data_IF_508293955467
#
_entry.id   IF_508293955467
#
_cell.length_a   1.000
_cell.length_b   1.000
_cell.length_c   1.000
_cell.angle_alpha   90.00
_cell.angle_beta   90.00
_cell.angle_gamma   90.00
#
_symmetry.space_group_name_H-M   'P 1'
#
loop_
_entity.id
_entity.type
_entity.pdbx_description
1 polymer ?
#
# COMPACT_ATOMS: atom_id res chain seq x y z
N UNK A 1 3.14 3.85 -27.83
CA UNK A 1 3.78 4.24 -26.76
C UNK A 1 4.91 3.58 -26.80
N UNK A 2 6.21 4.10 -26.77
CA UNK A 2 7.57 3.86 -26.87
C UNK A 2 7.81 3.84 -25.09
N UNK A 3 7.51 2.95 -24.44
CA UNK A 3 8.11 2.81 -23.32
C UNK A 3 9.64 3.34 -23.18
N UNK A 4 10.36 4.87 -22.47
CA UNK A 4 11.37 5.06 -22.60
C UNK A 4 11.89 3.99 -21.72
N UNK A 5 13.03 3.63 -22.50
CA UNK A 5 14.37 2.32 -21.66
C UNK A 5 14.53 3.03 -20.25
N UNK A 6 14.27 2.87 -18.98
CA UNK A 6 14.90 3.70 -17.89
C UNK A 6 16.25 2.75 -18.00
N UNK A 7 17.02 3.10 -17.92
CA UNK A 7 17.97 2.69 -17.14
C UNK A 7 17.96 1.53 -15.98
N UNK A 8 18.37 0.30 -16.15
CA UNK A 8 18.20 -0.58 -15.27
C UNK A 8 18.93 -0.61 -14.26
N UNK A 9 18.68 -0.52 -13.17
CA UNK A 9 19.69 -0.17 -11.74
C UNK A 9 20.40 -1.39 -11.85
N UNK A 10 21.44 -1.76 -11.13
CA UNK A 10 22.47 -2.57 -11.16
C UNK A 10 22.26 -3.90 -9.88
N UNK A 11 21.38 -3.35 -9.40
CA UNK A 11 20.36 -4.97 -8.78
C UNK A 11 19.30 -5.36 -9.30
N UNK A 12 19.16 -4.80 -10.51
CA UNK A 12 17.61 -5.85 -10.92
C UNK A 12 17.10 -4.49 -11.74
N UNK A 13 16.16 -5.17 -12.49
CA UNK A 13 14.92 -4.35 -13.31
C UNK A 13 14.23 -3.69 -12.23
N UNK A 14 14.31 -3.90 -10.81
CA UNK A 14 13.29 -2.65 -10.17
C UNK A 14 14.00 -1.57 -9.79
N UNK A 15 13.78 -0.33 -10.48
CA UNK A 15 14.19 0.64 -10.09
C UNK A 15 13.11 1.67 -8.80
N UNK A 16 14.00 1.95 -7.77
CA UNK A 16 13.47 2.47 -6.64
C UNK A 16 12.68 3.63 -6.86
N UNK A 17 11.49 4.00 -7.02
CA UNK A 17 10.84 5.50 -7.29
C UNK A 17 11.59 6.54 -6.98
N UNK A 18 11.73 7.47 -7.28
CA UNK A 18 12.86 8.88 -7.39
C UNK A 18 11.49 10.02 -6.74
N UNK A 19 12.37 9.82 -4.93
CA UNK A 19 11.35 11.17 -4.40
C UNK A 19 10.95 12.09 -5.46
N UNK A 20 9.46 12.95 -5.32
CA UNK A 20 8.76 14.05 -6.49
C UNK A 20 7.70 15.38 -5.46
N UNK A 21 8.36 16.07 -5.67
CA UNK A 21 7.08 17.14 -5.22
C UNK A 21 5.81 17.40 -6.01
N UNK A 22 6.22 16.58 -7.48
CA UNK A 22 5.36 16.86 -8.32
C UNK A 22 3.80 16.83 -7.78
N UNK A 23 2.66 17.19 -8.21
CA UNK A 23 1.58 17.51 -7.91
C UNK A 23 1.31 19.10 -6.70
N UNK A 24 2.27 19.19 -6.19
CA UNK A 24 2.53 20.68 -5.48
C UNK A 24 2.37 20.29 -3.87
N UNK A 25 1.47 21.46 -3.21
CA UNK A 25 1.15 21.04 -2.15
C UNK A 25 0.02 20.90 -1.72
N UNK A 26 -1.23 20.96 -2.83
CA UNK A 26 -2.27 20.37 -2.80
C UNK A 26 -2.70 19.08 -3.23
N UNK A 27 -1.22 18.12 -3.38
CA UNK A 27 -1.22 16.77 -3.76
C UNK A 27 -2.29 15.97 -3.11
N UNK A 28 -1.63 16.68 -1.56
CA UNK A 28 -1.93 15.34 -0.53
C UNK A 28 -3.63 15.51 0.22
N UNK A 29 -4.55 16.47 -0.16
CA UNK A 29 -5.42 17.01 -0.11
C UNK A 29 -6.40 16.29 -1.13
N UNK A 30 -5.90 16.27 -2.42
CA UNK A 30 -6.37 15.69 -3.73
C UNK A 30 -6.64 13.70 -3.24
N UNK A 31 -5.02 13.45 -2.61
CA UNK A 31 -5.43 11.91 -2.14
C UNK A 31 -6.63 12.00 -1.27
N UNK A 32 -6.89 12.71 -0.21
CA UNK A 32 -7.48 12.38 0.73
C UNK A 32 -8.91 12.44 0.35
N UNK A 33 -9.32 13.54 -1.07
CA UNK A 33 -10.67 13.76 -1.42
C UNK A 33 -10.58 12.66 -2.32
N UNK A 34 -9.99 11.77 -2.92
CA UNK A 34 -10.34 10.79 -3.33
C UNK A 34 -10.49 9.46 -2.66
N UNK A 35 -10.08 9.25 -1.68
CA UNK A 35 -9.99 8.04 -0.30
C UNK A 35 -11.35 8.41 0.39
N UNK A 36 -11.65 9.62 0.46
CA UNK A 36 -12.73 10.22 0.70
C UNK A 36 -14.49 9.54 -0.10
N UNK A 37 -13.91 10.14 -1.14
CA UNK A 37 -14.77 9.52 -2.23
C UNK A 37 -15.22 8.28 -2.19
N UNK A 38 -14.08 7.27 -2.32
CA UNK A 38 -13.97 5.64 -2.25
C UNK A 38 -15.03 5.25 -0.81
N UNK A 39 -14.72 5.79 0.19
CA UNK A 39 -15.86 5.72 1.49
C UNK A 39 -17.02 5.93 1.28
N UNK A 40 -17.40 7.30 0.99
CA UNK A 40 -18.92 7.24 -0.05
C UNK A 40 -19.51 6.54 -0.76
N UNK A 41 -19.04 5.98 -1.56
CA UNK A 41 -19.09 4.83 -3.18
C UNK A 41 -19.64 3.85 -2.42
N UNK A 42 -18.71 2.99 -1.78
CA UNK A 42 -18.86 2.12 -0.85
C UNK A 42 -20.27 2.09 -0.09
N UNK A 43 -21.03 2.72 0.40
CA UNK A 43 -21.68 3.45 1.49
C UNK A 43 -23.09 4.31 1.25
N UNK A 44 -22.88 4.71 -0.17
CA UNK A 44 -23.98 5.83 -0.31
C UNK A 44 -25.52 4.88 -0.88
N UNK A 45 -26.69 4.93 0.00
CA UNK A 45 -27.93 5.25 -0.15
C UNK A 45 -28.39 6.34 -0.63
N UNK A 46 -28.07 6.80 -1.78
CA UNK A 46 -29.24 8.10 -2.53
C UNK A 46 -30.03 8.23 -3.16
N UNK A 47 -30.74 9.08 -3.10
CA UNK A 47 -31.86 9.05 -4.63
C UNK A 47 -31.20 9.40 -6.11
N UNK A 48 -31.93 8.42 -7.09
CA UNK A 48 -31.37 8.51 -8.19
C UNK A 48 -30.78 9.67 -8.98
N UNK A 49 -31.39 10.95 -8.86
CA UNK A 49 -31.02 11.93 -8.93
C UNK A 49 -30.01 12.88 -8.36
N UNK A 50 -29.67 12.64 -7.33
CA UNK A 50 -28.42 12.44 -6.30
C UNK A 50 -26.76 11.66 -7.03
N UNK A 51 -27.44 10.46 -7.57
CA UNK A 51 -26.30 9.39 -7.73
C UNK A 51 -26.20 10.04 -9.71
N UNK A 52 -26.90 10.27 -10.19
CA UNK A 52 -26.92 10.88 -11.47
C UNK A 52 -25.92 12.09 -11.67
N UNK A 53 -26.51 12.99 -10.60
CA UNK A 53 -25.02 14.53 -10.37
C UNK A 53 -23.53 13.99 -9.88
N UNK A 54 -23.70 13.15 -8.98
CA UNK A 54 -22.61 12.44 -8.72
C UNK A 54 -21.33 12.23 -9.55
N UNK A 55 -22.45 11.43 -10.65
CA UNK A 55 -21.45 10.35 -11.33
C UNK A 55 -21.17 11.51 -12.87
N UNK A 56 -22.14 12.93 -12.90
CA UNK A 56 -21.13 14.07 -13.87
C UNK A 56 -21.14 14.82 -13.24
N UNK A 57 -20.30 14.42 -11.97
CA UNK A 57 -19.04 15.42 -11.98
C UNK A 57 -18.13 15.08 -11.41
N UNK A 58 -17.98 13.71 -11.58
CA UNK A 58 -17.15 12.53 -11.70
C UNK A 58 -16.43 12.58 -12.57
N UNK A 59 -17.25 12.40 -13.86
CA UNK A 59 -16.77 12.39 -15.37
C UNK A 59 -16.20 13.93 -15.24
N UNK A 60 -16.70 15.41 -14.79
CA UNK A 60 -15.72 16.41 -15.46
C UNK A 60 -14.36 16.16 -14.39
N UNK A 61 -14.27 15.52 -13.46
CA UNK A 61 -13.08 15.35 -12.64
C UNK A 61 -11.67 14.26 -13.63
N UNK A 62 -12.69 13.52 -14.21
CA UNK A 62 -12.00 12.58 -15.19
C UNK A 62 -11.40 13.39 -16.11
N UNK A 63 -12.12 13.70 -16.65
CA UNK A 63 -12.39 14.47 -17.65
C UNK A 63 -10.81 15.86 -17.77
N UNK A 64 -10.95 16.78 -16.62
CA UNK A 64 -10.48 17.24 -16.29
C UNK A 64 -8.11 16.54 -15.72
N UNK A 65 -8.58 15.69 -15.75
CA UNK A 65 -6.90 15.03 -14.86
C UNK A 65 -6.68 14.13 -16.05
N UNK A 66 -7.38 13.48 -17.07
CA UNK A 66 -7.24 12.24 -18.19
C UNK A 66 -5.91 13.25 -19.37
N UNK A 67 -5.92 14.96 -19.90
CA UNK A 67 -4.89 14.96 -20.26
C UNK A 67 -3.24 14.99 -19.81
N UNK A 68 -3.29 14.83 -18.76
CA UNK A 68 -1.89 14.70 -17.44
C UNK A 68 -1.68 13.00 -17.34
N UNK A 69 -2.50 12.20 -17.85
CA UNK A 69 -1.95 10.98 -17.51
C UNK A 69 -0.55 10.79 -17.75
N UNK A 70 0.41 9.72 -16.59
CA UNK A 70 1.75 9.73 -16.79
C UNK A 70 1.96 8.51 -16.46
N UNK A 71 3.29 7.90 -17.57
CA UNK A 71 3.92 6.46 -16.78
C UNK A 71 4.02 6.54 -15.52
N UNK A 72 4.23 5.26 -14.97
CA UNK A 72 4.47 5.11 -13.51
C UNK A 72 5.67 6.19 -12.97
N UNK A 73 6.57 6.16 -13.56
CA UNK A 73 7.87 6.69 -13.54
C UNK A 73 8.12 8.08 -13.23
N UNK A 74 6.83 8.45 -13.95
CA UNK A 74 6.00 10.48 -14.12
C UNK A 74 5.24 10.87 -13.11
N UNK A 75 4.61 10.00 -12.59
CA UNK A 75 3.59 9.90 -11.88
C UNK A 75 4.12 10.15 -10.29
N UNK A 76 3.65 11.21 -9.75
CA UNK A 76 3.37 11.15 -8.16
C UNK A 76 3.08 10.24 -7.26
N UNK A 77 2.15 9.58 -7.57
CA UNK A 77 2.13 8.23 -6.72
C UNK A 77 3.17 7.07 -6.55
N UNK A 78 3.09 7.03 -5.27
CA UNK A 78 4.24 6.25 -4.58
C UNK A 78 5.93 7.25 -4.28
N UNK A 79 5.80 8.25 -4.95
CA UNK A 79 6.90 9.30 -5.10
C UNK A 79 7.11 10.56 -3.86
N UNK A 80 5.87 10.34 -3.52
CA UNK A 80 5.35 11.83 -2.41
C UNK A 80 5.91 11.29 -1.12
N UNK A 81 7.48 11.15 -0.46
CA UNK A 81 7.47 10.48 0.63
C UNK A 81 7.30 11.60 1.77
N UNK A 82 6.74 12.74 1.33
CA UNK A 82 6.10 13.71 2.67
C UNK A 82 4.55 13.13 2.86
N UNK A 83 4.43 12.00 2.26
CA UNK A 83 2.45 11.86 1.77
C UNK A 83 2.32 10.47 2.76
N UNK A 84 1.64 10.21 3.48
CA UNK A 84 0.81 8.64 3.61
C UNK A 84 0.74 7.65 2.85
N UNK A 85 1.65 6.02 2.79
CA UNK A 85 2.17 5.70 1.44
C UNK A 85 2.49 6.20 0.33
N UNK A 86 3.30 7.01 0.75
CA UNK A 86 3.94 8.48 -0.62
C UNK A 86 2.80 8.63 -1.48
N UNK A 87 1.53 9.08 -1.45
CA UNK A 87 0.54 9.38 -2.06
C UNK A 87 0.09 7.87 -3.20
N UNK A 88 0.62 6.91 -2.56
CA UNK A 88 -0.12 5.93 -3.23
C UNK A 88 -1.90 5.44 -3.05
N UNK A 89 -2.70 6.29 -3.62
CA UNK A 89 -4.38 5.43 -3.22
C UNK A 89 -4.92 4.33 -3.54
N UNK A 90 -4.01 3.32 -3.98
CA UNK A 90 -4.18 1.41 -3.89
C UNK A 90 -3.68 1.32 -2.48
N UNK A 91 -2.31 1.52 -1.80
CA UNK A 91 -1.81 1.14 -0.46
C UNK A 91 -3.15 1.92 0.83
N UNK A 92 -3.01 0.78 1.62
CA UNK A 92 -3.65 1.04 2.99
C UNK A 92 -2.69 1.62 3.61
N UNK A 93 -3.36 2.95 4.30
CA UNK A 93 -2.88 4.21 5.30
C UNK A 93 -2.36 3.18 6.37
N UNK A 94 -1.14 3.24 6.39
CA UNK A 94 -0.15 2.90 7.81
C UNK A 94 0.92 4.01 8.01
N UNK A 95 1.43 3.71 9.31
CA UNK A 95 2.16 4.44 9.43
C UNK A 95 3.41 3.18 10.39
N UNK A 96 4.87 3.55 10.18
CA UNK A 96 5.53 2.41 10.16
C UNK A 96 7.20 2.97 10.89
N UNK A 97 7.82 2.30 11.83
CA UNK A 97 8.46 2.47 12.29
C UNK A 97 9.18 1.17 12.36
N UNK A 98 10.95 1.52 12.43
CA UNK A 98 11.87 0.42 12.84
C UNK A 98 12.17 0.50 14.67
N UNK A 99 12.50 -0.30 15.48
CA UNK A 99 12.62 -0.30 16.55
C UNK A 99 14.17 -0.51 16.61
N UNK A 100 14.26 -1.03 17.99
CA UNK A 100 15.65 -0.90 18.55
C UNK A 100 16.13 -2.12 18.34
N UNK A 101 15.21 -3.65 18.93
CA UNK A 101 14.96 -4.99 18.48
C UNK A 101 14.92 -5.13 16.74
N UNK A 102 14.99 -4.33 16.21
CA UNK A 102 15.18 -5.00 14.34
C UNK A 102 14.19 -5.63 14.17
N UNK A 103 13.18 -4.97 14.94
CA UNK A 103 11.41 -5.29 13.60
C UNK A 103 10.74 -4.09 13.08
N UNK A 104 9.74 -4.25 12.53
CA UNK A 104 9.32 -3.05 11.80
C UNK A 104 7.46 -3.18 12.37
N UNK A 105 7.42 -2.09 13.61
CA UNK A 105 5.90 -1.77 14.24
C UNK A 105 5.23 -0.81 13.61
N UNK A 106 4.52 -0.96 13.92
CA UNK A 106 3.36 0.38 13.52
C UNK A 106 1.68 0.46 13.58
N UNK A 107 0.82 1.11 12.69
CA UNK A 107 -0.58 1.38 12.62
C UNK A 107 -1.01 1.21 11.78
N UNK A 108 -1.85 0.93 10.89
CA UNK A 108 -2.82 1.01 10.13
C UNK A 108 -4.06 1.08 10.18
N UNK A 109 -5.59 1.78 9.87
CA UNK A 109 -6.32 1.86 9.65
C UNK A 109 -7.48 1.51 8.71
N UNK A 110 -8.10 0.59 8.23
CA UNK A 110 -9.05 0.41 7.31
C UNK A 110 -10.03 1.04 7.24
N UNK A 111 -10.61 1.89 6.35
CA UNK A 111 -12.08 2.70 6.03
C UNK A 111 -13.00 1.52 5.56
N UNK A 112 -14.07 2.68 5.39
CA UNK A 112 -15.21 1.90 4.51
C UNK A 112 -15.33 1.10 2.96
N UNK A 113 -14.44 1.75 2.57
CA UNK A 113 -13.64 1.23 1.23
C UNK A 113 -13.13 0.06 1.39
N UNK A 114 -12.52 -0.54 1.96
CA UNK A 114 -12.31 -1.61 2.52
C UNK A 114 -12.91 -2.74 3.08
N UNK A 115 -14.46 -2.62 3.08
CA UNK A 115 -15.42 -3.28 4.01
C UNK A 115 -15.25 -4.51 3.01
N UNK A 116 -15.57 -5.74 3.02
CA UNK A 116 -15.95 -6.83 2.86
C UNK A 116 -17.52 -6.88 2.94
N UNK A 117 -17.98 -8.38 4.31
CA UNK A 117 -19.19 -8.55 4.37
C UNK A 117 -19.49 -8.62 6.23
N UNK A 118 -20.27 -8.45 6.74
CA UNK A 118 -20.05 -8.67 8.10
C UNK A 118 -19.45 -7.66 9.14
N UNK A 119 -19.44 -6.30 8.37
CA UNK A 119 -18.34 -6.03 9.52
C UNK A 119 -16.74 -5.61 9.32
N UNK A 120 -16.79 -7.07 8.39
CA UNK A 120 -14.58 -7.35 8.56
C UNK A 120 -14.39 -6.69 7.27
N UNK A 121 -13.66 -5.98 7.58
CA UNK A 121 -12.32 -5.63 6.40
C UNK A 121 -11.97 -6.79 4.85
N UNK A 122 -12.20 -6.89 3.81
CA UNK A 122 -12.28 -7.79 3.06
C UNK A 122 -11.02 -8.13 3.25
N UNK A 123 -10.67 -9.69 3.03
CA UNK A 123 -9.54 -10.61 3.04
C UNK A 123 -8.01 -9.91 1.89
N UNK A 124 -8.63 -9.39 0.71
CA UNK A 124 -7.76 -9.07 0.13
C UNK A 124 -7.10 -7.59 0.53
N UNK A 125 -7.50 -6.72 1.63
CA UNK A 125 -7.23 -5.58 1.47
C UNK A 125 -5.85 -5.93 2.47
N UNK A 126 -6.28 -7.27 3.35
CA UNK A 126 -5.07 -7.54 4.51
C UNK A 126 -3.84 -7.92 3.60
N UNK A 127 -4.22 -8.50 2.26
CA UNK A 127 -3.35 -8.98 1.89
C UNK A 127 -2.73 -7.92 1.05
N UNK A 128 -3.01 -6.40 0.45
CA UNK A 128 -2.12 -5.57 0.49
C UNK A 128 -1.63 -4.97 1.47
N UNK A 129 -2.22 -4.89 2.86
CA UNK A 129 -1.51 -4.35 4.04
C UNK A 129 0.02 -5.49 4.25
N UNK A 130 -0.05 -6.50 4.56
CA UNK A 130 0.75 -7.52 4.64
C UNK A 130 1.85 -7.35 3.27
N UNK A 131 1.47 -7.30 1.97
CA UNK A 131 2.57 -7.31 1.10
C UNK A 131 3.53 -5.87 1.36
N UNK A 132 2.78 -4.76 1.68
CA UNK A 132 3.43 -3.68 2.24
C UNK A 132 4.75 -3.87 3.73
N UNK A 133 3.73 -4.40 4.58
CA UNK A 133 4.35 -4.27 5.52
C UNK A 133 5.64 -5.15 5.59
N UNK A 134 5.43 -6.17 5.18
CA UNK A 134 6.16 -7.35 4.75
C UNK A 134 7.51 -7.14 3.95
N UNK A 135 6.80 -6.87 2.99
CA UNK A 135 7.80 -5.80 1.85
C UNK A 135 9.31 -4.73 2.52
N UNK A 136 8.29 -3.53 3.57
CA UNK A 136 8.75 -2.84 4.01
C UNK A 136 10.01 -3.58 4.89
N UNK A 137 9.67 -4.37 5.87
CA UNK A 137 10.26 -5.43 6.77
C UNK A 137 11.86 -5.88 6.25
N UNK A 138 11.09 -6.41 5.22
CA UNK A 138 12.50 -7.13 4.18
C UNK A 138 13.44 -5.98 3.82
N UNK A 139 12.77 -4.91 3.18
CA UNK A 139 14.16 -3.84 2.76
C UNK A 139 14.66 -3.30 3.84
N UNK A 140 13.71 -2.57 4.42
CA UNK A 140 14.55 -2.08 5.57
C UNK A 140 15.46 -2.71 6.47
N UNK A 141 15.20 -4.03 6.75
CA UNK A 141 16.15 -4.67 7.97
C UNK A 141 17.40 -5.78 7.50
N UNK A 142 17.31 -5.66 5.53
CA UNK A 142 18.63 -6.12 4.95
C UNK A 142 19.41 -5.27 3.97
N UNK A 143 18.79 -4.06 4.11
CA UNK A 143 19.68 -3.06 3.65
C UNK A 143 19.44 -2.80 2.22
N UNK A 144 18.26 -3.21 1.54
CA UNK A 144 17.96 -3.06 -0.18
C UNK A 144 16.94 -3.08 -0.36
N UNK A 145 16.27 -1.88 -1.29
CA UNK A 145 14.80 -2.35 -1.99
C UNK A 145 14.79 -3.66 -3.16
N UNK A 146 15.72 -3.98 -3.47
CA UNK A 146 15.86 -4.88 -4.62
C UNK A 146 15.60 -6.65 -4.49
N UNK A 147 14.29 -6.50 -4.55
CA UNK A 147 13.21 -7.78 -4.10
C UNK A 147 12.21 -7.97 -4.44
N UNK A 148 11.98 -9.09 -4.72
CA UNK A 148 10.56 -9.38 -4.86
C UNK A 148 9.53 -10.30 -4.61
N UNK A 149 8.17 -10.18 -3.69
CA UNK A 149 7.81 -11.37 -3.03
C UNK A 149 6.70 -12.28 -3.90
N UNK A 150 7.88 -13.49 -3.54
CA UNK A 150 7.61 -14.75 -4.21
C UNK A 150 6.40 -15.64 -3.72
N UNK A 151 6.00 -15.38 -2.57
CA UNK A 151 4.69 -15.48 -2.16
C UNK A 151 4.74 -15.15 -0.50
N UNK A 152 3.07 -14.64 -0.61
CA UNK A 152 2.93 -14.12 0.77
C UNK A 152 1.40 -15.26 0.97
N UNK A 153 1.64 -15.55 2.15
CA UNK A 153 0.28 -16.70 3.22
C UNK A 153 0.09 -15.66 4.26
N UNK A 154 -1.30 -16.33 4.30
CA UNK A 154 -2.11 -14.82 5.32
C UNK A 154 -2.98 -15.79 5.84
N UNK A 155 -2.53 -16.23 7.36
CA UNK A 155 -3.70 -17.00 8.09
C UNK A 155 -4.49 -15.63 9.19
N UNK A 156 -6.05 -16.08 8.80
CA UNK A 156 -7.02 -14.99 9.66
C UNK A 156 -7.40 -15.56 10.90
N UNK A 157 -7.14 -15.09 11.39
CA UNK A 157 -7.26 -15.36 13.19
C UNK A 157 -8.31 -15.05 13.40
N UNK A 158 -9.42 -13.76 13.39
CA UNK A 158 -10.23 -13.17 13.93
C UNK A 158 -11.18 -12.38 12.89
N UNK A 159 -12.24 -11.99 13.10
CA UNK A 159 -12.77 -10.78 12.10
C UNK A 159 -12.17 -9.43 12.59
N UNK A 160 -11.69 -8.88 11.63
CA UNK A 160 -10.55 -7.58 11.39
C UNK A 160 -11.18 -6.33 11.27
N UNK A 161 -11.99 -5.25 12.25
CA UNK A 161 -12.90 -4.66 12.12
C UNK A 161 -12.00 -3.46 11.39
N UNK A 162 -13.05 -2.29 10.60
CA UNK A 162 -12.92 -1.33 10.06
C UNK A 162 -12.73 -0.11 11.04
N UNK A 163 -12.81 1.14 10.14
CA UNK A 163 -12.57 2.53 11.32
C UNK A 163 -11.94 2.21 12.86
N UNK A 164 -11.18 1.01 12.63
CA UNK A 164 -10.46 1.26 14.09
C UNK A 164 -8.70 1.51 13.65
N UNK A 165 -7.83 1.79 14.66
CA UNK A 165 -6.39 1.20 14.35
C UNK A 165 -5.89 0.46 14.96
N UNK A 166 -5.53 -0.40 13.91
CA UNK A 166 -5.11 -1.70 14.37
C UNK A 166 -3.25 -1.73 14.61
N UNK A 167 -2.71 -2.35 15.17
CA UNK A 167 -1.15 -2.48 15.32
C UNK A 167 -0.39 -3.48 14.78
N UNK A 168 0.42 -3.28 13.91
CA UNK A 168 1.44 -4.36 13.52
C UNK A 168 2.42 -4.53 13.84
N UNK A 169 2.92 -5.82 13.84
CA UNK A 169 4.45 -5.93 14.28
C UNK A 169 5.22 -7.36 13.13
N UNK A 170 6.48 -6.87 12.72
CA UNK A 170 6.39 -7.71 11.55
C UNK A 170 8.47 -7.80 12.13
N UNK A 171 8.81 -8.74 11.11
CA UNK A 171 10.17 -9.24 11.72
C UNK A 171 10.80 -10.09 10.52
N UNK A 172 12.30 -10.03 10.56
CA UNK A 172 12.77 -11.51 9.61
C UNK A 172 12.74 -12.86 10.63
N UNK A 173 12.42 -13.75 10.13
CA UNK A 173 12.47 -14.75 10.45
C UNK A 173 14.06 -15.73 10.06
N UNK A 174 14.47 -15.76 8.97
CA UNK A 174 15.80 -15.79 8.34
C UNK A 174 16.12 -15.19 6.98
N UNK A 175 17.15 -15.40 6.73
CA UNK A 175 17.93 -15.79 5.30
C UNK A 175 18.60 -16.49 4.98
N UNK A 176 18.25 -16.74 3.73
CA UNK A 176 18.78 -17.79 3.45
C UNK A 176 19.67 -17.41 1.92
N UNK A 177 20.69 -17.15 1.80
CA UNK A 177 21.15 -16.93 0.00
C UNK A 177 20.39 -15.15 -0.02
N UNK A 178 19.58 -15.88 -1.10
CA UNK A 178 19.03 -14.64 -1.77
C UNK A 178 17.52 -14.67 -0.94
N UNK A 179 16.76 -15.54 -0.26
CA UNK A 179 15.88 -15.74 0.30
C UNK A 179 15.51 -15.28 1.50
N UNK A 180 14.85 -14.03 1.50
CA UNK A 180 14.33 -13.82 2.94
C UNK A 180 13.12 -13.91 3.47
N UNK A 181 13.02 -14.78 4.71
CA UNK A 181 11.77 -14.90 5.07
C UNK A 181 11.29 -14.09 6.63
N UNK A 182 10.15 -13.79 6.24
CA UNK A 182 9.25 -12.62 6.81
C UNK A 182 8.47 -12.99 7.30
N UNK A 183 7.50 -12.84 8.99
CA UNK A 183 6.51 -12.65 9.50
C UNK A 183 6.46 -11.49 9.83
N UNK A 184 4.98 -11.74 9.73
CA UNK A 184 4.26 -10.48 11.00
C UNK A 184 2.48 -10.66 11.47
N UNK A 185 2.23 -10.14 11.88
CA UNK A 185 1.46 -9.92 12.91
C UNK A 185 0.34 -8.97 12.82
N UNK A 186 -1.04 -8.77 12.86
CA UNK A 186 -1.59 -7.62 13.01
C UNK A 186 -3.13 -7.98 14.08
N UNK A 187 -2.81 -6.95 15.03
CA UNK A 187 -3.76 -6.91 16.56
C UNK A 187 -4.64 -5.90 17.05
N UNK A 188 -5.21 -6.22 17.69
CA UNK A 188 -6.50 -5.01 18.22
C UNK A 188 -6.12 -4.86 19.66
N UNK A 189 -5.14 -4.27 20.57
CA UNK A 189 -4.67 -4.60 21.61
C UNK A 189 -4.00 -5.89 21.28
N UNK A 190 -3.92 -6.77 22.77
CA UNK A 190 -3.62 -8.00 22.69
C UNK A 190 -3.98 -9.38 22.00
N UNK A 191 -5.66 -8.68 21.28
CA UNK A 191 -5.89 -9.63 20.29
C UNK A 191 -5.42 -9.80 18.95
N UNK A 192 -4.77 -11.06 18.74
CA UNK A 192 -4.13 -11.19 17.38
C UNK A 192 -5.75 -11.22 16.37
N UNK A 193 -5.47 -10.72 15.47
CA UNK A 193 -6.71 -10.75 14.19
C UNK A 193 -6.21 -11.42 13.06
N UNK A 194 -5.15 -11.20 12.94
CA UNK A 194 -4.14 -11.76 11.60
C UNK A 194 -2.91 -11.89 11.14
N UNK A 195 -2.40 -13.03 10.58
CA UNK A 195 -0.76 -13.48 11.06
C UNK A 195 -0.05 -13.59 9.57
N UNK A 196 0.86 -13.47 8.83
CA UNK A 196 0.83 -13.46 7.66
C UNK A 196 2.55 -14.09 7.46
N UNK A 197 3.09 -14.74 6.62
CA UNK A 197 4.56 -15.44 6.36
C UNK A 197 4.59 -14.55 4.84
N UNK A 198 5.71 -14.40 4.57
CA UNK A 198 6.04 -14.10 3.38
C UNK A 198 7.20 -14.49 3.26
N UNK A 199 7.95 -14.91 1.56
CA UNK A 199 9.30 -15.14 1.05
C UNK A 199 9.48 -13.50 0.28
N UNK A 200 10.45 -12.94 0.33
CA UNK A 200 11.23 -12.13 -0.59
C UNK A 200 12.57 -12.82 -1.59
N UNK A 201 12.76 -12.41 -2.64
CA UNK A 201 13.39 -13.09 -3.03
C UNK A 201 14.86 -11.70 -3.84
N UNK A 202 15.89 -11.63 -3.48
CA UNK A 202 16.96 -10.62 -3.85
C UNK A 202 16.82 -10.80 -4.83
N UNK A 203 16.85 -9.82 -5.97
CA UNK A 203 17.10 -9.93 -7.31
C UNK A 203 18.43 -10.13 -7.87
N UNK A 204 18.71 -10.54 -8.95
CA UNK A 204 20.34 -10.38 -9.17
C UNK A 204 20.63 -9.30 -10.19
N UNK A 205 21.43 -9.00 -10.81
CA UNK A 205 21.93 -7.83 -11.86
C UNK A 205 20.99 -8.44 -12.90
N UNK A 206 19.86 -7.13 -13.78
CA UNK A 206 19.64 -7.62 -15.06
C UNK A 206 18.31 -8.24 -14.98
N UNK A 207 17.97 -8.93 -13.58
CA UNK A 207 16.46 -9.53 -13.52
C UNK A 207 15.22 -8.55 -13.22
N UNK A 208 14.53 -8.49 -13.65
CA UNK A 208 13.24 -7.64 -13.89
C UNK A 208 12.12 -8.08 -12.46
#
# INVERSE_FOLDING_TARGET
>A
VLVAEHQQHPGGGFNPPEPTTKGGPDYGRFIDAVRTLQDHARAVDAPDAVITEAANLLDKVSALLSPFDADEWESPSGRRMDLPMRGNILSVPMKARKTDDGRIQGSARFARFHLGRNGAVHGGCLGMLFDSVLGLTSSVLTGGPYQRTAYLKIDYRRIVPIEKELQFDAGIDRVDGRKIFVSGRLTDGDTLLTEADALFVRLKPGQP
#
